data_IF_642475513168
#
_entry.id   IF_642475513168
#
_cell.length_a   1.000
_cell.length_b   1.000
_cell.length_c   1.000
_cell.angle_alpha   90.00
_cell.angle_beta   90.00
_cell.angle_gamma   90.00
#
_symmetry.space_group_name_H-M   'P 1'
#
loop_
_entity.id
_entity.type
_entity.pdbx_description
1 polymer ?
#
# COMPACT_ATOMS: atom_id res chain seq x y z
N UNK A 1 -4.16 -14.33 11.81
CA UNK A 1 -4.77 -12.63 11.04
C UNK A 1 -5.61 -13.19 10.21
N UNK A 2 -6.54 -12.62 10.52
CA UNK A 2 -7.69 -13.02 9.44
C UNK A 2 -7.75 -12.08 8.54
N UNK A 3 -7.64 -12.20 6.85
CA UNK A 3 -7.35 -11.99 5.98
C UNK A 3 -7.87 -10.73 6.07
N UNK A 4 -6.88 -9.35 4.93
CA UNK A 4 -7.57 -8.46 4.41
C UNK A 4 -9.11 -8.26 5.12
N UNK A 5 -9.35 -6.82 5.37
CA UNK A 5 -11.20 -6.68 5.31
C UNK A 5 -11.68 -6.73 3.80
N UNK A 6 -12.83 -7.65 3.73
CA UNK A 6 -13.75 -6.99 2.37
C UNK A 6 -13.97 -5.96 2.19
N UNK A 7 -13.78 -5.65 0.90
CA UNK A 7 -13.27 -4.14 0.42
C UNK A 7 -12.35 -3.39 -0.14
N UNK A 8 -11.18 -4.12 0.50
CA UNK A 8 -9.76 -3.64 0.25
C UNK A 8 -9.13 -4.00 -1.48
N UNK A 9 -10.27 -4.08 -2.32
CA UNK A 9 -9.63 -4.67 -3.96
C UNK A 9 -8.52 -3.77 -4.60
N UNK A 10 -7.86 -3.02 -3.60
CA UNK A 10 -6.60 -2.69 -3.87
C UNK A 10 -5.11 -3.13 -3.74
N UNK A 11 -5.48 -3.68 -2.68
CA UNK A 11 -5.08 -3.97 -1.46
C UNK A 11 -4.25 -5.79 -2.55
N UNK A 12 -3.28 -5.77 -3.11
CA UNK A 12 -3.35 -7.54 -3.34
C UNK A 12 -3.01 -8.54 -2.49
N UNK A 13 -3.54 -9.52 -2.00
CA UNK A 13 -3.27 -10.78 -0.75
C UNK A 13 -1.29 -11.04 -1.29
N UNK A 14 -1.55 -11.25 -0.07
CA UNK A 14 -0.32 -11.66 0.12
C UNK A 14 0.28 -12.86 -0.12
N UNK A 15 1.49 -12.69 -0.82
CA UNK A 15 1.86 -13.82 -1.71
C UNK A 15 2.18 -15.45 -0.33
N UNK A 16 1.23 -16.10 -0.54
CA UNK A 16 1.50 -17.33 0.79
C UNK A 16 2.90 -17.95 -0.07
N UNK A 17 4.26 -18.10 0.84
CA UNK A 17 4.92 -18.86 0.16
C UNK A 17 4.58 -20.36 0.15
N UNK A 18 3.48 -20.55 1.29
CA UNK A 18 3.37 -22.36 0.90
C UNK A 18 3.57 -23.19 2.19
N UNK A 19 3.86 -24.42 2.25
CA UNK A 19 4.73 -25.67 2.91
C UNK A 19 6.14 -25.50 2.76
N UNK A 20 6.83 -25.80 2.81
CA UNK A 20 8.32 -26.79 2.48
C UNK A 20 8.04 -27.53 1.64
N UNK A 21 7.22 -28.43 1.38
CA UNK A 21 7.28 -29.59 0.79
C UNK A 21 6.70 -28.78 -0.62
N UNK A 22 6.02 -28.06 -0.62
CA UNK A 22 5.50 -27.00 -2.04
C UNK A 22 6.42 -25.96 -2.33
N UNK A 23 6.98 -25.76 -1.42
CA UNK A 23 8.62 -24.84 -2.40
C UNK A 23 9.21 -25.53 -2.97
N UNK A 24 9.98 -27.14 -1.98
CA UNK A 24 10.59 -27.78 -3.04
C UNK A 24 10.03 -28.17 -4.11
N UNK A 25 8.70 -28.65 -4.36
CA UNK A 25 7.80 -28.66 -5.46
C UNK A 25 7.94 -28.11 -6.50
N UNK A 26 7.87 -26.56 -6.26
CA UNK A 26 7.67 -25.40 -6.86
C UNK A 26 9.56 -25.17 -8.09
N UNK A 27 10.10 -25.29 -7.07
CA UNK A 27 11.44 -24.97 -7.66
C UNK A 27 11.93 -26.50 -8.17
N UNK A 28 11.35 -27.34 -7.62
CA UNK A 28 12.08 -29.21 -9.10
C UNK A 28 11.19 -28.69 -10.06
N UNK A 29 10.13 -28.30 -10.23
CA UNK A 29 9.53 -28.07 -11.58
C UNK A 29 10.24 -26.89 -12.61
N UNK A 30 10.28 -25.51 -11.79
CA UNK A 30 11.34 -24.63 -12.63
C UNK A 30 11.93 -25.02 -13.26
N UNK A 31 13.11 -25.63 -11.87
CA UNK A 31 14.48 -26.71 -13.09
C UNK A 31 14.43 -27.21 -13.34
N UNK A 32 13.39 -28.65 -13.50
CA UNK A 32 13.24 -29.08 -14.52
C UNK A 32 13.12 -28.62 -15.90
N UNK A 33 11.87 -27.41 -15.97
CA UNK A 33 12.07 -26.54 -17.07
C UNK A 33 12.82 -25.62 -17.68
N UNK A 34 13.77 -25.29 -17.09
CA UNK A 34 14.97 -24.21 -17.55
C UNK A 34 15.56 -24.62 -17.34
N UNK A 35 16.38 -26.01 -17.04
CA UNK A 35 17.88 -26.91 -16.66
C UNK A 35 17.99 -26.69 -18.14
N UNK A 36 19.20 -26.18 -19.03
CA UNK A 36 19.81 -26.50 -20.15
C UNK A 36 18.96 -25.64 -21.56
N UNK A 37 18.17 -24.95 -21.09
CA UNK A 37 16.97 -23.96 -22.00
C UNK A 37 17.77 -22.74 -21.60
N UNK A 38 17.93 -22.08 -23.16
CA UNK A 38 17.78 -20.60 -22.85
C UNK A 38 16.74 -19.59 -22.53
N UNK A 39 17.00 -19.46 -21.25
CA UNK A 39 15.95 -18.51 -20.68
C UNK A 39 15.67 -17.63 -21.10
N UNK A 40 14.05 -16.83 -21.84
CA UNK A 40 13.76 -15.76 -22.18
C UNK A 40 14.25 -14.92 -20.98
N UNK A 41 15.04 -13.75 -21.02
CA UNK A 41 14.41 -12.74 -19.79
C UNK A 41 13.69 -11.79 -19.85
N UNK A 42 12.89 -12.06 -18.97
CA UNK A 42 11.89 -10.34 -18.63
C UNK A 42 12.17 -9.16 -19.42
N UNK A 43 11.53 -8.59 -20.09
CA UNK A 43 12.25 -7.14 -20.50
C UNK A 43 12.12 -6.23 -19.59
N UNK A 44 13.08 -5.42 -19.80
CA UNK A 44 13.20 -4.51 -18.51
C UNK A 44 11.88 -3.86 -18.30
N UNK A 45 11.11 -3.29 -19.29
CA UNK A 45 9.96 -3.03 -18.99
C UNK A 45 8.93 -3.48 -17.60
N UNK A 46 9.00 -5.06 -18.10
CA UNK A 46 8.28 -5.91 -17.33
C UNK A 46 8.82 -5.99 -15.80
N UNK A 47 10.02 -5.95 -15.96
CA UNK A 47 11.10 -6.25 -14.57
C UNK A 47 10.78 -4.86 -13.62
N UNK A 48 10.34 -4.04 -14.11
CA UNK A 48 10.54 -2.33 -14.03
C UNK A 48 8.94 -1.94 -13.35
N UNK A 49 8.15 -2.74 -13.68
CA UNK A 49 6.17 -2.71 -13.74
C UNK A 49 5.99 -3.70 -12.06
N UNK A 50 6.71 -4.87 -12.33
CA UNK A 50 7.35 -5.85 -11.59
C UNK A 50 7.62 -5.36 -10.01
N UNK A 51 8.64 -4.53 -10.26
CA UNK A 51 9.13 -4.29 -8.83
C UNK A 51 8.48 -2.78 -8.35
N UNK A 52 8.20 -2.07 -9.35
CA UNK A 52 7.00 -1.00 -8.60
C UNK A 52 5.63 -1.56 -8.23
N UNK A 53 5.31 -2.65 -8.66
CA UNK A 53 4.52 -2.80 -7.87
C UNK A 53 4.39 -3.94 -6.57
N UNK A 54 5.32 -4.74 -6.52
CA UNK A 54 6.18 -4.84 -5.09
C UNK A 54 6.67 -3.68 -4.45
N UNK A 55 6.59 -3.03 -4.94
CA UNK A 55 7.46 -1.65 -3.44
C UNK A 55 5.90 -1.10 -2.97
N UNK A 56 4.72 -0.94 -3.79
CA UNK A 56 3.74 -0.21 -4.01
C UNK A 56 2.69 -1.19 -3.03
N UNK A 57 2.90 -2.47 -2.97
CA UNK A 57 2.37 -3.51 -2.18
C UNK A 57 2.97 -3.45 -0.70
N UNK A 58 4.22 -3.31 -0.85
CA UNK A 58 4.97 -3.20 0.26
C UNK A 58 5.04 -2.00 1.14
N UNK A 59 4.43 -1.01 0.51
CA UNK A 59 4.34 0.48 1.65
C UNK A 59 3.36 0.31 1.94
N UNK A 60 1.94 -0.23 1.36
CA UNK A 60 0.78 -0.40 1.98
C UNK A 60 0.60 -1.02 3.20
N UNK A 61 1.73 -2.31 3.59
CA UNK A 61 1.59 -2.84 4.23
C UNK A 61 2.23 -2.46 5.70
N UNK A 62 3.29 -1.66 5.15
CA UNK A 62 4.15 -0.82 6.24
C UNK A 62 3.62 0.30 6.49
N UNK A 63 2.73 0.73 5.85
CA UNK A 63 1.69 2.05 6.36
C UNK A 63 0.38 1.53 7.05
N UNK A 64 -0.15 0.41 6.56
CA UNK A 64 -0.98 -0.27 8.14
C UNK A 64 -0.55 -1.10 8.93
N UNK A 65 0.97 -1.05 8.87
CA UNK A 65 1.66 -1.71 10.30
C UNK A 65 1.69 -0.37 11.08
N UNK A 66 1.85 0.86 10.64
CA UNK A 66 2.41 1.99 11.27
C UNK A 66 0.91 2.78 11.99
N UNK A 67 -0.26 2.32 11.41
CA UNK A 67 -1.30 2.67 11.32
C UNK A 67 -2.23 2.26 13.12
N UNK A 68 -1.72 1.26 12.55
CA UNK A 68 -2.03 -0.01 13.66
C UNK A 68 -1.20 0.51 15.05
N UNK A 69 -0.42 0.82 15.46
CA UNK A 69 0.50 1.36 16.56
C UNK A 69 0.30 2.84 16.78
N UNK A 70 0.17 3.64 15.82
CA UNK A 70 0.17 5.55 15.91
C UNK A 70 -1.12 5.32 14.93
N UNK A 71 -2.68 5.25 15.27
CA UNK A 71 -3.47 5.81 14.58
C UNK A 71 -3.62 7.29 14.69
N UNK A 72 -3.78 7.96 13.12
CA UNK A 72 -3.40 9.14 13.39
C UNK A 72 -5.68 9.29 13.25
N UNK A 73 -5.47 10.34 14.79
CA UNK A 73 -6.78 10.47 15.04
C UNK A 73 -7.13 12.20 14.06
N UNK A 74 -7.54 11.96 13.35
CA UNK A 74 -8.17 13.01 12.99
C UNK A 74 -9.02 13.62 13.45
N UNK A 75 -9.48 14.90 14.22
CA UNK A 75 -10.53 15.46 14.42
C UNK A 75 -11.48 15.87 13.84
N UNK A 76 -12.86 14.95 13.23
CA UNK A 76 -14.00 15.12 12.46
C UNK A 76 -15.25 16.52 13.61
N UNK A 77 -14.90 17.18 12.79
CA UNK A 77 -15.70 18.70 13.40
C UNK A 77 -15.59 20.06 13.19
N UNK A 78 -16.05 20.84 13.85
CA UNK A 78 -15.43 22.32 13.82
C UNK A 78 -14.36 22.31 14.83
N UNK A 79 -13.50 22.53 14.02
CA UNK A 79 -12.20 22.78 14.73
C UNK A 79 -12.32 24.34 15.38
N UNK A 80 -11.59 24.42 16.74
CA UNK A 80 -11.28 26.28 16.71
C UNK A 80 -10.10 26.40 16.14
N UNK A 81 -9.83 27.25 15.65
CA UNK A 81 -8.32 27.78 14.91
C UNK A 81 -7.69 27.94 15.91
N UNK A 82 -6.17 27.66 15.45
CA UNK A 82 -5.06 26.79 16.39
C UNK A 82 -3.99 28.57 16.38
N UNK A 83 -4.47 29.66 15.82
CA UNK A 83 -4.09 30.69 15.51
C UNK A 83 -4.88 32.11 16.04
N UNK A 84 -4.39 32.76 16.71
CA UNK A 84 -5.24 33.80 17.29
C UNK A 84 -5.05 35.67 16.52
N UNK A 85 -4.33 35.28 15.75
CA UNK A 85 -4.02 36.57 14.59
C UNK A 85 -5.69 36.89 14.13
N UNK A 86 -6.29 37.76 14.05
CA UNK A 86 -7.54 37.99 13.96
C UNK A 86 -7.48 38.50 11.97
N UNK A 87 -6.39 39.08 11.66
CA UNK A 87 -6.01 38.89 10.27
C UNK A 87 -5.69 38.06 9.51
N UNK A 88 -5.41 36.65 9.91
CA UNK A 88 -5.07 35.71 8.88
C UNK A 88 -6.76 34.57 9.12
N UNK A 89 -7.52 35.32 9.42
CA UNK A 89 -8.63 33.98 9.72
C UNK A 89 -8.95 34.22 8.46
N UNK A 90 -8.72 32.89 7.75
CA UNK A 90 -9.67 32.08 6.62
C UNK A 90 -10.33 31.15 7.20
N UNK A 91 -11.73 31.59 7.19
CA UNK A 91 -13.15 30.58 7.91
C UNK A 91 -13.42 29.64 6.71
N UNK A 92 -13.28 28.55 7.64
CA UNK A 92 -13.92 27.19 6.92
C UNK A 92 -15.17 27.35 7.03
N UNK A 93 -15.96 27.68 5.52
CA UNK A 93 -17.24 27.64 5.02
C UNK A 93 -17.47 26.12 5.29
N UNK A 94 -19.16 25.80 5.43
CA UNK A 94 -19.47 24.75 4.68
C UNK A 94 -19.43 24.16 3.72
N UNK A 95 -18.65 22.95 4.02
CA UNK A 95 -18.70 22.29 2.56
C UNK A 95 -17.41 22.55 1.85
N UNK A 96 -16.14 23.21 3.30
CA UNK A 96 -14.95 23.30 2.60
C UNK A 96 -14.16 24.82 1.76
N UNK A 97 -15.70 25.42 1.47
CA UNK A 97 -14.85 27.02 0.75
C UNK A 97 -14.11 27.82 1.69
N UNK A 98 -13.53 28.28 1.37
CA UNK A 98 -12.61 29.53 2.23
C UNK A 98 -13.29 30.54 1.42
N UNK A 99 -13.60 31.25 2.78
CA UNK A 99 -14.44 32.97 2.33
C UNK A 99 -13.62 33.66 3.34
N UNK A 100 -12.99 35.19 2.46
CA UNK A 100 -12.52 35.91 3.15
C UNK A 100 -13.42 37.08 2.95
N UNK A 101 -14.19 37.32 4.39
CA UNK A 101 -14.48 38.70 4.87
C UNK A 101 -13.88 39.47 5.95
#
# INVERSE_FOLDING_TARGET
MQSPLPGAGYARPPKRSGTKEEVLARIKAHLQETLGKQYETESKEARMTRHADALADRQLWDDNLAASFMPGFVTTGPRRPEETDNRMRRFLGRYGHVRND
#
